data_IF_051835176447
#
_entry.id   IF_051835176447
#
_cell.length_a   1.000
_cell.length_b   1.000
_cell.length_c   1.000
_cell.angle_alpha   90.00
_cell.angle_beta   90.00
_cell.angle_gamma   90.00
#
_symmetry.space_group_name_H-M   'P 1'
#
loop_
_entity.id
_entity.type
_entity.pdbx_description
1 polymer ?
#
# COMPACT_ATOMS: atom_id res chain seq x y z
N UNK A 1 57.91 -17.57 -23.21
CA UNK A 1 56.77 -16.31 -22.48
C UNK A 1 55.61 -17.32 -22.60
N UNK A 2 55.08 -18.37 -21.29
CA UNK A 2 54.00 -18.25 -20.88
C UNK A 2 53.50 -17.87 -20.12
N UNK A 3 52.21 -16.98 -19.62
CA UNK A 3 51.85 -15.89 -18.96
C UNK A 3 50.52 -16.98 -18.40
N UNK A 4 50.96 -17.14 -17.21
CA UNK A 4 49.49 -17.58 -16.30
C UNK A 4 48.25 -16.96 -16.11
N UNK A 5 47.36 -18.24 -16.62
CA UNK A 5 45.77 -17.86 -16.35
C UNK A 5 45.48 -17.65 -14.80
N UNK A 6 45.71 -16.84 -14.13
CA UNK A 6 44.61 -16.85 -13.04
C UNK A 6 43.56 -16.99 -12.97
N UNK A 7 42.64 -17.90 -12.81
CA UNK A 7 41.16 -18.08 -12.38
C UNK A 7 40.11 -16.22 -11.76
N UNK A 8 39.37 -15.39 -12.60
CA UNK A 8 39.01 -14.39 -12.17
C UNK A 8 37.81 -14.85 -11.00
N UNK A 9 38.37 -14.72 -9.62
CA UNK A 9 37.56 -14.70 -8.48
C UNK A 9 35.71 -13.70 -8.78
N UNK A 10 35.12 -14.53 -9.65
CA UNK A 10 34.08 -13.40 -9.07
C UNK A 10 33.60 -13.07 -7.94
N UNK A 11 33.83 -12.13 -7.63
CA UNK A 11 33.12 -11.58 -6.30
C UNK A 11 31.73 -11.21 -6.00
N UNK A 12 30.62 -11.65 -5.92
CA UNK A 12 29.27 -11.25 -6.31
C UNK A 12 29.12 -10.47 -5.11
N UNK A 13 29.15 -9.17 -5.47
CA UNK A 13 28.30 -8.21 -3.86
C UNK A 13 27.27 -8.69 -4.18
N UNK A 14 26.63 -9.46 -3.09
CA UNK A 14 25.17 -9.40 -2.48
C UNK A 14 24.41 -8.45 -2.53
N UNK A 15 23.29 -7.92 -2.94
CA UNK A 15 22.49 -6.73 -3.14
C UNK A 15 22.17 -6.46 -2.02
N UNK A 16 22.42 -5.48 -1.46
CA UNK A 16 21.32 -5.17 0.26
C UNK A 16 19.79 -5.58 -0.17
N UNK A 17 19.27 -5.36 -1.08
CA UNK A 17 18.21 -5.64 -0.96
C UNK A 17 17.70 -7.15 -0.78
N UNK A 18 18.21 -7.95 -1.85
CA UNK A 18 18.45 -9.51 -1.78
C UNK A 18 18.67 -9.59 0.01
N UNK A 19 19.61 -9.09 0.80
CA UNK A 19 19.98 -9.68 1.84
C UNK A 19 18.80 -9.43 3.01
N UNK A 20 18.35 -8.25 2.67
CA UNK A 20 16.63 -7.87 3.66
C UNK A 20 15.87 -8.77 3.48
N UNK A 21 15.32 -9.09 2.21
CA UNK A 21 14.70 -10.44 1.80
C UNK A 21 14.23 -11.31 2.57
N UNK A 22 15.89 -12.07 2.10
CA UNK A 22 16.08 -13.18 3.56
C UNK A 22 16.08 -12.88 4.75
N UNK A 23 16.40 -11.97 5.18
CA UNK A 23 16.36 -11.86 6.52
C UNK A 23 15.16 -11.64 6.98
N UNK A 24 14.10 -11.12 6.40
CA UNK A 24 13.10 -10.84 6.76
C UNK A 24 11.67 -12.31 6.79
N UNK A 25 12.27 -13.06 5.43
CA UNK A 25 11.75 -14.53 5.38
C UNK A 25 11.84 -14.87 6.18
N UNK A 26 13.55 -14.97 7.52
CA UNK A 26 13.56 -16.03 8.35
C UNK A 26 12.75 -14.99 9.25
N UNK A 27 12.79 -14.14 9.96
CA UNK A 27 11.77 -13.66 10.54
C UNK A 27 10.55 -14.11 10.46
N UNK A 28 9.50 -14.29 9.34
CA UNK A 28 8.53 -14.69 9.36
C UNK A 28 8.16 -16.06 9.57
N UNK A 29 9.13 -16.53 9.11
CA UNK A 29 9.03 -18.44 9.36
C UNK A 29 9.72 -18.47 10.59
N UNK A 30 10.33 -17.90 11.75
CA UNK A 30 10.02 -18.03 13.04
C UNK A 30 9.38 -17.76 13.62
N UNK A 31 8.43 -16.33 13.55
CA UNK A 31 6.86 -16.06 13.80
C UNK A 31 5.79 -17.04 13.76
N UNK A 32 5.98 -17.53 12.08
CA UNK A 32 4.93 -18.81 12.83
C UNK A 32 5.15 -20.39 13.28
N UNK A 33 6.00 -20.39 13.73
CA UNK A 33 6.67 -21.57 14.61
C UNK A 33 6.10 -21.68 16.29
N UNK A 34 5.72 -21.93 16.86
CA UNK A 34 5.44 -21.92 18.16
C UNK A 34 6.59 -22.28 18.92
N UNK A 35 7.07 -23.02 18.31
CA UNK A 35 8.58 -23.08 19.21
C UNK A 35 10.03 -23.72 18.37
N UNK A 36 11.14 -23.21 19.13
CA UNK A 36 12.27 -22.85 18.63
C UNK A 36 12.39 -23.72 17.60
N UNK A 37 13.24 -23.47 16.26
CA UNK A 37 13.31 -24.14 15.09
C UNK A 37 14.74 -23.98 14.63
N UNK A 38 15.57 -24.85 14.26
CA UNK A 38 17.00 -25.21 13.42
C UNK A 38 17.14 -24.66 11.81
N UNK A 39 18.16 -24.33 11.58
CA UNK A 39 18.55 -24.09 10.68
C UNK A 39 17.77 -24.59 9.23
N UNK A 40 17.87 -25.85 9.96
CA UNK A 40 17.87 -26.90 8.86
C UNK A 40 15.95 -26.97 8.36
N UNK A 41 15.01 -26.91 9.08
CA UNK A 41 14.06 -26.41 9.20
C UNK A 41 13.36 -25.35 8.27
N UNK A 42 14.33 -23.86 8.71
CA UNK A 42 14.19 -22.80 7.98
C UNK A 42 14.73 -22.63 6.80
N UNK A 43 15.88 -23.32 6.29
CA UNK A 43 16.27 -23.18 4.60
C UNK A 43 14.78 -23.94 4.36
N UNK A 44 14.48 -25.32 4.72
CA UNK A 44 13.38 -26.00 3.66
C UNK A 44 11.86 -25.11 3.75
N UNK A 45 11.65 -24.48 4.85
CA UNK A 45 10.43 -23.19 4.71
C UNK A 45 10.76 -22.56 3.39
N UNK A 46 11.78 -21.95 3.81
CA UNK A 46 11.99 -20.91 2.82
C UNK A 46 11.95 -21.09 1.68
N UNK A 47 12.35 -22.15 1.03
CA UNK A 47 12.65 -22.63 -0.61
C UNK A 47 10.83 -22.77 -0.69
N UNK A 48 10.71 -23.22 0.00
CA UNK A 48 8.68 -24.21 0.00
C UNK A 48 7.96 -22.91 -0.14
N UNK A 49 8.06 -21.84 1.26
CA UNK A 49 7.40 -20.95 1.06
C UNK A 49 7.78 -19.70 0.29
N UNK A 50 8.71 -19.11 0.00
CA UNK A 50 9.20 -18.01 -0.14
C UNK A 50 9.81 -18.30 -1.38
N UNK A 51 10.06 -19.61 -1.97
CA UNK A 51 10.80 -19.57 -2.98
C UNK A 51 12.53 -19.16 -2.81
N UNK A 52 12.77 -19.44 -1.55
CA UNK A 52 14.16 -18.45 -1.38
C UNK A 52 15.26 -20.14 -0.51
N UNK A 53 16.25 -19.87 -1.92
CA UNK A 53 17.57 -21.09 -1.82
C UNK A 53 18.11 -20.88 -1.08
N UNK A 54 18.19 -20.85 0.19
CA UNK A 54 19.50 -20.88 1.25
C UNK A 54 19.69 -22.57 1.73
N UNK A 55 21.08 -22.23 1.66
CA UNK A 55 21.73 -23.37 2.53
C UNK A 55 22.06 -23.23 4.03
N UNK A 56 22.08 -24.36 4.68
CA UNK A 56 21.89 -23.98 6.28
C UNK A 56 22.90 -23.51 6.72
N UNK A 57 24.22 -23.33 6.00
CA UNK A 57 25.24 -22.64 6.41
C UNK A 57 24.73 -21.20 6.43
N UNK A 58 24.40 -20.31 5.44
CA UNK A 58 23.82 -19.53 5.13
C UNK A 58 22.74 -18.67 5.96
N UNK A 59 21.54 -19.38 6.43
CA UNK A 59 20.73 -19.29 7.10
C UNK A 59 21.24 -19.48 8.75
N UNK A 60 22.66 -20.17 8.91
CA UNK A 60 22.76 -20.05 10.38
C UNK A 60 23.80 -18.44 10.24
N UNK A 61 24.18 -17.88 9.63
CA UNK A 61 24.87 -16.83 8.94
C UNK A 61 24.03 -15.87 9.33
N UNK A 62 22.53 -15.79 8.45
CA UNK A 62 21.82 -14.43 8.98
C UNK A 62 21.43 -14.72 10.18
N UNK A 63 20.91 -15.42 10.84
CA UNK A 63 20.72 -16.00 11.89
C UNK A 63 21.51 -15.51 13.11
N UNK A 64 22.55 -15.75 12.92
CA UNK A 64 23.91 -15.00 14.20
C UNK A 64 23.55 -13.27 13.78
N UNK A 65 23.55 -12.60 12.62
CA UNK A 65 23.36 -11.18 12.34
C UNK A 65 21.87 -10.70 13.36
N UNK A 66 20.84 -11.36 13.21
CA UNK A 66 19.66 -11.73 13.68
C UNK A 66 19.56 -11.36 15.50
N UNK A 67 20.54 -12.42 16.10
CA UNK A 67 21.35 -12.66 17.13
C UNK A 67 21.72 -11.09 17.84
N UNK A 68 22.61 -10.71 16.93
CA UNK A 68 23.55 -9.68 17.36
C UNK A 68 22.16 -7.78 17.22
N UNK A 69 21.17 -7.79 16.67
CA UNK A 69 20.31 -7.38 16.26
C UNK A 69 18.76 -7.15 17.44
N UNK A 70 19.43 -8.59 18.38
CA UNK A 70 18.55 -8.84 19.10
C UNK A 70 16.99 -8.93 18.92
N UNK A 71 16.64 -9.46 17.42
CA UNK A 71 16.06 -9.76 16.71
C UNK A 71 14.87 -11.25 16.68
N UNK A 72 16.19 -12.18 16.78
CA UNK A 72 16.04 -13.76 17.46
C UNK A 72 16.48 -13.79 18.70
N UNK A 73 16.35 -14.71 19.28
CA UNK A 73 17.11 -15.22 20.61
C UNK A 73 17.56 -17.01 20.32
N UNK A 74 18.43 -17.35 20.80
CA UNK A 74 18.94 -18.70 20.81
C UNK A 74 18.29 -19.24 22.35
N UNK A 75 17.63 -20.16 22.56
CA UNK A 75 16.86 -20.61 23.06
C UNK A 75 18.02 -21.66 24.15
N UNK A 76 18.75 -22.83 23.56
CA UNK A 76 19.46 -23.45 23.57
C UNK A 76 20.45 -23.72 22.41
N UNK A 77 21.51 -24.28 22.77
CA UNK A 77 22.37 -25.19 21.65
C UNK A 77 21.59 -26.56 20.57
N UNK A 78 20.65 -26.96 21.78
CA UNK A 78 19.48 -27.79 20.59
C UNK A 78 18.62 -27.52 20.26
N UNK A 79 17.78 -26.43 21.12
CA UNK A 79 16.07 -26.15 20.30
C UNK A 79 16.25 -25.30 19.47
N UNK A 80 17.95 -24.73 18.60
CA UNK A 80 17.72 -23.59 17.78
C UNK A 80 17.14 -22.27 17.93
N UNK A 81 16.34 -21.47 17.03
CA UNK A 81 16.36 -20.07 17.80
C UNK A 81 14.35 -19.47 17.82
N UNK A 82 14.02 -18.86 18.43
CA UNK A 82 12.66 -18.08 18.48
C UNK A 82 13.23 -16.72 18.16
N UNK A 83 11.94 -15.78 17.43
CA UNK A 83 11.78 -14.69 16.99
C UNK A 83 11.63 -13.72 18.52
N UNK A 84 12.43 -12.63 19.07
CA UNK A 84 11.81 -11.68 19.99
C UNK A 84 11.01 -10.89 19.35
N UNK A 85 10.47 -9.97 20.37
CA UNK A 85 9.14 -8.41 20.65
C UNK A 85 9.86 -7.49 19.54
N UNK A 86 11.19 -7.74 19.56
CA UNK A 86 11.90 -6.47 18.41
C UNK A 86 11.82 -6.70 17.31
N UNK A 87 11.86 -8.29 16.82
CA UNK A 87 11.56 -9.38 16.02
C UNK A 87 10.77 -9.39 15.61
N UNK A 88 9.34 -9.25 16.29
CA UNK A 88 7.50 -9.45 15.46
C UNK A 88 7.77 -7.71 15.40
N UNK A 89 8.31 -7.04 15.92
CA UNK A 89 7.86 -5.27 15.23
C UNK A 89 9.10 -5.23 14.77
N UNK A 90 9.91 -5.34 14.28
CA UNK A 90 10.39 -5.12 13.33
C UNK A 90 9.22 -6.00 11.79
N UNK A 91 8.84 -6.70 12.00
CA UNK A 91 8.28 -7.48 10.88
C UNK A 91 7.35 -6.81 10.50
N UNK A 92 6.42 -6.51 11.56
CA UNK A 92 5.74 -5.41 11.19
C UNK A 92 6.00 -3.75 11.02
N UNK A 93 6.71 -3.52 11.19
CA UNK A 93 7.64 -1.79 10.58
C UNK A 93 8.50 -2.34 8.83
N UNK A 94 8.51 -4.07 8.50
CA UNK A 94 9.10 -4.32 7.23
C UNK A 94 7.39 -4.52 6.41
N UNK A 95 6.45 -4.91 6.55
CA UNK A 95 5.25 -4.92 6.54
C UNK A 95 4.88 -3.85 6.06
N UNK A 96 5.33 -3.01 6.48
CA UNK A 96 4.87 -1.60 5.91
C UNK A 96 5.52 -0.56 4.88
N UNK A 97 7.09 -1.36 4.74
CA UNK A 97 7.92 -1.29 3.72
C UNK A 97 7.98 -2.09 2.54
N UNK A 98 7.20 -3.56 2.89
CA UNK A 98 6.58 -4.02 1.50
C UNK A 98 5.42 -3.95 1.19
N UNK A 99 4.48 -2.87 1.85
CA UNK A 99 3.54 -1.93 1.28
C UNK A 99 3.77 -0.74 0.09
N UNK A 100 5.33 -0.50 0.25
CA UNK A 100 5.58 0.55 -0.47
C UNK A 100 5.45 -0.03 -2.52
N UNK A 101 4.48 0.63 -3.39
CA UNK A 101 4.34 0.56 -3.96
C UNK A 101 2.50 -0.11 -4.47
N UNK A 102 2.08 -0.21 -3.11
CA UNK A 102 0.58 -0.88 -3.03
C UNK A 102 -0.42 0.04 -3.46
N UNK A 103 0.05 1.30 -3.26
CA UNK A 103 -0.75 2.22 -3.41
C UNK A 103 -1.30 2.25 -5.43
N UNK A 104 0.10 2.20 -6.00
CA UNK A 104 0.18 2.32 -7.57
C UNK A 104 -0.21 0.93 -7.79
N UNK A 105 -0.37 -0.44 -7.33
CA UNK A 105 -0.79 -1.54 -7.82
C UNK A 105 -2.17 -1.51 -7.47
N UNK A 106 -2.94 -0.72 -6.48
CA UNK A 106 -3.84 -0.95 -6.07
C UNK A 106 -4.81 0.04 -7.11
N UNK A 107 -4.38 1.27 -7.42
CA UNK A 107 -4.36 2.01 -8.86
C UNK A 107 -4.94 1.71 -9.64
N UNK A 108 -3.84 0.58 -10.16
CA UNK A 108 -3.58 0.04 -11.40
C UNK A 108 -4.59 -1.13 -11.78
N UNK A 109 -4.82 -1.76 -10.15
CA UNK A 109 -5.92 -2.75 -10.29
C UNK A 109 -7.81 -2.48 -10.72
N UNK A 110 -7.78 -0.86 -9.98
CA UNK A 110 -9.04 -0.20 -9.58
C UNK A 110 -9.28 -0.02 -11.48
N UNK A 111 -8.29 0.82 -12.25
CA UNK A 111 -8.61 1.21 -13.68
C UNK A 111 -8.93 -0.12 -14.26
N UNK A 112 -8.25 -1.28 -14.07
CA UNK A 112 -7.85 -2.24 -15.37
C UNK A 112 -9.36 -2.85 -14.76
N UNK A 113 -10.28 -2.62 -13.26
CA UNK A 113 -11.61 -3.28 -13.30
C UNK A 113 -12.72 -2.51 -13.96
N UNK A 114 -12.05 -1.35 -13.65
CA UNK A 114 -13.45 -0.09 -14.02
C UNK A 114 -14.03 -0.65 -15.72
N UNK A 115 -14.92 -0.38 -16.19
CA UNK A 115 -15.77 -0.86 -18.00
C UNK A 115 -16.69 0.53 -17.90
N UNK A 116 -16.70 1.09 -17.40
CA UNK A 116 -17.55 2.62 -17.68
C UNK A 116 -17.20 2.65 -19.19
N UNK A 117 -18.59 2.77 -19.80
CA UNK A 117 -18.61 3.02 -21.20
C UNK A 117 -19.14 4.19 -21.45
N UNK A 118 -18.51 5.48 -21.97
CA UNK A 118 -18.52 6.97 -22.01
C UNK A 118 -20.02 7.05 -23.28
N UNK A 119 -20.54 5.94 -24.14
CA UNK A 119 -21.37 6.21 -25.10
C UNK A 119 -22.82 6.46 -24.42
N UNK A 120 -22.66 4.54 -23.30
CA UNK A 120 -23.89 4.46 -22.77
C UNK A 120 -23.80 4.78 -21.15
N UNK A 121 -23.34 5.29 -21.00
CA UNK A 121 -22.68 6.46 -19.27
C UNK A 121 -23.04 5.00 -18.26
N UNK A 122 -22.61 4.08 -18.61
CA UNK A 122 -22.73 3.12 -17.45
C UNK A 122 -21.69 1.87 -17.09
N UNK A 123 -21.72 1.19 -16.32
CA UNK A 123 -20.33 0.15 -16.00
C UNK A 123 -20.00 0.77 -14.71
N UNK A 124 -19.04 -0.39 -14.23
CA UNK A 124 -18.67 -0.37 -12.99
C UNK A 124 -17.53 0.86 -12.71
N UNK A 125 -17.54 1.54 -11.97
CA UNK A 125 -16.75 2.90 -11.79
C UNK A 125 -16.63 2.43 -9.77
N UNK A 126 -14.83 2.87 -10.17
CA UNK A 126 -14.68 3.22 -8.58
C UNK A 126 -15.00 3.93 -7.58
N UNK A 127 -14.86 3.50 -6.51
CA UNK A 127 -15.81 4.94 -5.48
C UNK A 127 -15.19 5.18 -4.26
N UNK A 128 -15.20 6.04 -3.92
CA UNK A 128 -14.70 6.39 -2.32
C UNK A 128 -15.82 6.00 -1.41
N UNK A 129 -15.67 5.45 -0.51
CA UNK A 129 -16.85 5.27 0.66
C UNK A 129 -16.52 6.05 2.00
N UNK A 130 -17.45 6.75 2.20
CA UNK A 130 -17.44 7.44 3.88
C UNK A 130 -18.18 7.18 4.69
N UNK A 131 -18.09 7.24 6.05
CA UNK A 131 -18.65 6.77 7.08
C UNK A 131 -19.20 7.71 7.33
N UNK A 132 -20.42 8.21 8.30
CA UNK A 132 -21.19 8.94 8.86
C UNK A 132 -22.24 8.13 10.05
N UNK A 133 -22.04 9.00 11.33
CA UNK A 133 -22.78 8.76 12.09
C UNK A 133 -24.10 9.24 11.58
N UNK A 134 -25.21 8.43 12.09
CA UNK A 134 -26.51 8.50 11.35
C UNK A 134 -27.07 10.23 11.40
N UNK A 135 -26.98 10.46 12.82
CA UNK A 135 -27.32 12.11 13.27
C UNK A 135 -26.24 13.15 12.78
N UNK A 136 -24.51 12.92 12.06
CA UNK A 136 -23.92 13.55 11.24
C UNK A 136 -23.85 13.77 10.09
N UNK A 137 -24.29 12.78 9.56
CA UNK A 137 -24.62 12.47 7.75
C UNK A 137 -25.42 13.60 7.08
N UNK A 138 -26.23 14.26 7.49
CA UNK A 138 -27.43 15.66 7.07
C UNK A 138 -26.09 16.89 6.99
N UNK A 139 -25.54 17.17 8.59
CA UNK A 139 -24.47 18.12 8.40
C UNK A 139 -23.54 18.10 7.65
N UNK A 140 -22.59 16.68 7.51
CA UNK A 140 -21.85 16.59 6.18
C UNK A 140 -21.66 16.59 5.01
N UNK A 141 -23.12 15.70 4.53
CA UNK A 141 -24.04 16.49 3.46
C UNK A 141 -23.75 18.34 2.97
N UNK A 142 -24.51 18.70 3.57
CA UNK A 142 -24.83 20.52 3.88
C UNK A 142 -22.88 21.24 3.12
N UNK A 143 -22.24 20.53 4.08
CA UNK A 143 -20.73 21.35 4.02
C UNK A 143 -20.05 20.74 2.47
N UNK A 144 -20.31 19.24 2.37
CA UNK A 144 -19.89 18.92 1.20
C UNK A 144 -20.77 19.62 -0.25
N UNK A 145 -21.45 20.17 0.14
CA UNK A 145 -22.85 20.95 -1.37
C UNK A 145 -22.10 21.73 -1.88
N UNK A 146 -21.23 22.41 -0.91
CA UNK A 146 -20.74 23.72 -1.99
C UNK A 146 -19.27 23.49 -2.64
N UNK A 147 -18.69 22.07 -2.61
CA UNK A 147 -17.43 21.64 -2.93
C UNK A 147 -18.06 21.09 -4.29
N UNK A 148 -19.40 20.24 -4.29
CA UNK A 148 -20.21 19.69 -5.79
C UNK A 148 -20.35 21.12 -6.75
N UNK A 149 -20.91 21.88 -6.04
CA UNK A 149 -21.96 23.76 -6.74
C UNK A 149 -20.54 24.09 -7.58
N UNK A 150 -19.42 23.95 -6.49
CA UNK A 150 -18.06 24.72 -7.23
C UNK A 150 -17.26 23.51 -8.17
N UNK A 151 -17.83 22.78 -8.83
CA UNK A 151 -17.37 22.00 -10.03
C UNK A 151 -15.67 21.23 -9.15
N UNK A 152 -15.56 21.13 -7.94
CA UNK A 152 -14.33 20.64 -7.53
C UNK A 152 -14.36 19.11 -7.14
N UNK A 153 -15.19 18.45 -7.75
CA UNK A 153 -15.99 16.75 -7.70
C UNK A 153 -15.66 16.61 -9.05
N UNK A 154 -15.05 14.78 -9.08
CA UNK A 154 -14.75 14.33 -10.48
C UNK A 154 -16.22 14.40 -11.27
N UNK A 155 -17.07 13.57 -10.11
CA UNK A 155 -18.46 13.34 -11.01
C UNK A 155 -19.57 13.87 -9.70
N UNK A 156 -20.41 14.36 -10.24
CA UNK A 156 -22.25 14.79 -9.93
C UNK A 156 -22.80 13.52 -8.56
N UNK A 157 -22.36 12.51 -9.40
CA UNK A 157 -22.97 11.00 -9.19
C UNK A 157 -22.72 10.51 -7.64
N UNK A 158 -23.36 10.43 -7.21
CA UNK A 158 -23.22 9.29 -5.58
C UNK A 158 -24.04 8.23 -5.37
N UNK A 159 -24.05 7.74 -4.08
CA UNK A 159 -24.54 6.27 -3.62
C UNK A 159 -24.79 6.58 -1.92
N UNK A 160 -25.63 6.41 -1.73
CA UNK A 160 -26.00 6.28 0.37
C UNK A 160 -26.50 5.03 0.12
N UNK A 161 -26.00 4.31 1.44
CA UNK A 161 -26.45 3.29 2.07
C UNK A 161 -26.49 3.42 3.37
N UNK A 162 -27.41 2.89 3.92
CA UNK A 162 -27.75 2.69 5.18
C UNK A 162 -26.81 1.45 6.25
N UNK A 163 -27.22 1.73 7.46
CA UNK A 163 -26.73 0.52 7.80
C UNK A 163 -27.55 -1.22 7.88
N UNK A 164 -26.55 -2.27 7.59
CA UNK A 164 -26.74 -3.15 7.09
C UNK A 164 -26.62 -3.41 5.74
N UNK A 165 -26.87 -1.91 5.06
CA UNK A 165 -27.13 -2.22 3.61
C UNK A 165 -25.48 -2.74 2.98
N UNK A 166 -25.34 -3.24 1.59
CA UNK A 166 -23.76 -3.51 0.86
C UNK A 166 -23.41 -2.20 0.44
N UNK A 167 -22.45 -1.89 0.66
CA UNK A 167 -21.82 -0.75 -1.15
C UNK A 167 -20.62 -1.78 -1.53
N UNK A 168 -20.68 -2.61 -3.04
CA UNK A 168 -19.67 -4.02 -3.39
C UNK A 168 -19.34 -4.53 -1.87
N UNK A 169 -18.43 -4.93 -1.92
CA UNK A 169 -17.86 -5.83 -0.82
C UNK A 169 -18.27 -5.56 1.00
N UNK A 170 -18.28 -3.98 1.01
CA UNK A 170 -18.56 -3.44 2.23
C UNK A 170 -19.80 -3.23 2.96
N UNK A 171 -20.28 -4.31 3.84
CA UNK A 171 -21.72 -3.77 4.63
C UNK A 171 -21.74 -2.65 6.11
N UNK A 172 -22.22 -1.46 5.69
CA UNK A 172 -22.32 -0.36 6.24
C UNK A 172 -22.65 -0.58 7.45
N UNK A 173 -22.26 -0.40 8.65
CA UNK A 173 -21.95 -0.90 10.17
C UNK A 173 -23.29 -0.36 10.61
N UNK A 174 -23.56 -0.42 11.99
CA UNK A 174 -24.42 -0.28 12.71
C UNK A 174 -24.27 0.99 13.43
N UNK A 175 -24.95 2.61 13.11
CA UNK A 175 -25.43 3.58 13.27
C UNK A 175 -24.80 4.51 12.46
N UNK A 176 -24.69 3.62 11.51
CA UNK A 176 -23.65 4.65 10.27
C UNK A 176 -24.76 4.75 9.31
N UNK A 177 -24.19 5.63 8.41
CA UNK A 177 -24.64 5.64 6.82
C UNK A 177 -23.25 6.25 5.94
N UNK A 178 -23.20 4.79 4.95
CA UNK A 178 -22.19 4.98 3.97
C UNK A 178 -22.52 5.68 2.58
N UNK A 179 -21.52 6.84 2.70
CA UNK A 179 -21.77 7.57 1.50
C UNK A 179 -20.65 7.35 0.37
N UNK A 180 -20.98 6.94 -0.83
CA UNK A 180 -19.81 7.03 -1.71
C UNK A 180 -20.39 8.09 -2.87
N UNK A 181 -18.71 8.31 -2.96
CA UNK A 181 -18.32 9.50 -4.22
C UNK A 181 -17.38 8.58 -5.55
N UNK A 182 -17.34 8.82 -6.63
CA UNK A 182 -16.55 8.41 -7.83
C UNK A 182 -15.20 9.03 -7.53
N UNK A 183 -14.58 7.93 -7.63
CA UNK A 183 -12.83 8.14 -7.93
C UNK A 183 -12.67 8.78 -8.77
N UNK A 184 -11.44 8.95 -8.72
CA UNK A 184 -10.96 9.91 -10.54
C UNK A 184 -9.77 8.71 -10.79
N UNK A 185 -9.83 7.28 -10.22
CA UNK A 185 -9.76 6.60 -11.25
C UNK A 185 -10.20 5.98 -12.20
N UNK A 186 -11.75 6.67 -12.12
CA UNK A 186 -12.69 6.14 -13.26
C UNK A 186 -11.99 6.96 -14.41
N UNK A 187 -11.16 7.90 -14.45
CA UNK A 187 -10.31 8.72 -15.62
C UNK A 187 -9.34 7.30 -16.24
N UNK A 188 -8.66 6.96 -15.34
CA UNK A 188 -7.88 5.57 -15.26
C UNK A 188 -8.48 4.94 -16.62
N UNK A 189 -9.70 4.11 -15.87
CA UNK A 189 -10.33 3.15 -16.10
C UNK A 189 -10.31 3.37 -17.87
N UNK A 190 -11.48 4.73 -17.82
CA UNK A 190 -12.17 4.83 -18.85
C UNK A 190 -10.65 5.11 -20.22
N UNK A 191 -9.51 5.60 -20.17
CA UNK A 191 -8.82 6.08 -21.23
C UNK A 191 -8.68 4.46 -21.26
N UNK A 192 -7.76 3.88 -20.40
CA UNK A 192 -7.13 2.60 -20.18
C UNK A 192 -8.45 1.64 -21.47
N UNK A 193 -9.66 1.63 -20.87
CA UNK A 193 -10.50 0.59 -22.30
C UNK A 193 -10.32 1.42 -23.60
N UNK A 194 -9.91 2.64 -23.98
CA UNK A 194 -10.05 3.02 -25.15
C UNK A 194 -8.57 3.12 -25.92
N UNK A 195 -7.91 2.54 -24.67
CA UNK A 195 -6.32 1.75 -25.89
C UNK A 195 -5.29 2.57 -25.53
N UNK A 196 -5.32 4.28 -24.17
CA UNK A 196 -4.42 5.11 -24.21
C UNK A 196 -3.99 4.22 -22.86
N UNK A 197 -2.56 4.12 -22.80
CA UNK A 197 -2.02 4.16 -21.65
C UNK A 197 -1.50 5.68 -20.78
N UNK A 198 -1.66 5.15 -19.60
CA UNK A 198 -1.24 6.11 -18.26
C UNK A 198 -0.69 6.33 -17.32
N UNK A 199 0.46 6.55 -16.81
CA UNK A 199 1.24 6.42 -16.03
C UNK A 199 0.79 7.66 -14.42
N UNK A 200 0.23 6.78 -13.94
CA UNK A 200 -0.04 7.42 -12.40
C UNK A 200 1.35 7.45 -11.55
N UNK A 201 1.21 9.23 -11.19
CA UNK A 201 2.90 9.27 -10.93
C UNK A 201 2.85 9.54 -9.30
N UNK A 202 2.11 10.57 -9.05
CA UNK A 202 1.96 10.97 -7.60
C UNK A 202 0.45 11.73 -7.49
N UNK A 203 -0.22 12.09 -6.26
CA UNK A 203 -0.74 12.49 -5.72
C UNK A 203 -0.44 13.61 -4.97
N UNK A 204 -1.16 14.52 -5.13
CA UNK A 204 -0.92 16.14 -4.30
C UNK A 204 -1.42 17.22 -4.16
N UNK A 205 -1.51 18.49 -3.43
CA UNK A 205 -1.83 19.53 -3.10
C UNK A 205 -2.15 20.51 -4.15
N UNK A 206 -3.21 20.97 -4.57
CA UNK A 206 -3.68 22.08 -5.81
C UNK A 206 -4.07 22.88 -5.45
N UNK A 207 -2.80 24.02 -5.49
CA UNK A 207 -3.34 25.68 -5.22
C UNK A 207 -3.92 26.48 -5.83
N UNK A 208 -5.14 26.93 -5.75
CA UNK A 208 -5.85 27.91 -6.38
C UNK A 208 -5.90 29.49 -6.52
N UNK A 209 -5.44 29.85 -7.62
CA UNK A 209 -5.46 31.31 -7.12
C UNK A 209 -6.49 32.27 -8.19
N UNK A 210 -7.64 33.11 -7.98
CA UNK A 210 -8.24 33.44 -8.13
C UNK A 210 -9.18 32.57 -9.10
N UNK A 211 -9.72 31.78 -8.47
CA UNK A 211 -10.38 30.56 -8.38
C UNK A 211 -10.31 29.77 -9.50
N UNK A 212 -8.62 29.49 -10.78
CA UNK A 212 -8.58 28.80 -11.43
C UNK A 212 -7.03 28.04 -10.36
N UNK A 213 -6.60 26.70 -10.73
CA UNK A 213 -5.91 25.73 -10.92
C UNK A 213 -4.35 26.70 -10.82
N UNK A 214 -3.37 26.58 -10.21
CA UNK A 214 -2.22 27.31 -10.21
C UNK A 214 -1.31 26.35 -10.33
N UNK A 215 -0.39 26.08 -9.08
CA UNK A 215 0.35 24.63 -9.41
C UNK A 215 0.03 23.68 -7.94
N UNK A 216 0.82 23.05 -8.14
CA UNK A 216 1.12 22.35 -6.69
C UNK A 216 1.87 22.58 -5.75
N UNK A 217 1.88 22.54 -4.33
CA UNK A 217 2.47 22.80 -3.53
C UNK A 217 3.01 21.78 -2.56
N UNK A 218 2.30 20.52 -2.77
CA UNK A 218 2.98 19.17 -1.86
C UNK A 218 2.81 18.11 -3.14
N UNK A 219 3.54 16.84 -2.94
CA UNK A 219 3.30 15.88 -3.98
C UNK A 219 3.94 14.99 -3.15
N UNK A 220 3.56 13.53 -3.27
CA UNK A 220 3.82 12.40 -2.73
C UNK A 220 3.39 11.37 -4.13
N UNK A 221 4.91 10.67 -4.74
CA UNK A 221 4.76 9.77 -5.43
C UNK A 221 4.39 8.46 -4.54
N UNK A 222 3.33 7.52 -5.87
CA UNK A 222 2.59 6.67 -5.49
C UNK A 222 3.48 5.45 -5.56
N UNK A 223 4.79 5.42 -6.46
CA UNK A 223 5.51 3.83 -6.37
C UNK A 223 6.42 4.10 -5.09
N UNK A 224 6.79 5.11 -4.22
CA UNK A 224 7.23 5.43 -3.06
C UNK A 224 6.59 5.34 -1.97
N UNK A 225 5.16 4.85 -1.82
CA UNK A 225 4.39 5.47 -0.91
C UNK A 225 3.39 4.36 -0.46
N UNK A 226 2.97 4.19 0.46
CA UNK A 226 2.44 2.71 1.48
C UNK A 226 1.21 3.32 1.48
N UNK A 227 0.97 4.42 1.51
CA UNK A 227 -0.37 5.15 1.78
C UNK A 227 -0.75 5.78 1.14
N UNK A 228 -2.04 6.21 0.56
CA UNK A 228 -2.68 6.81 -0.70
C UNK A 228 -2.33 8.35 -0.30
N UNK A 229 -1.87 9.41 -1.10
CA UNK A 229 -1.17 10.79 -0.79
C UNK A 229 -2.72 11.30 -0.69
N UNK A 230 -3.71 11.14 -0.77
CA UNK A 230 -4.83 11.67 -0.62
C UNK A 230 -5.26 11.47 0.87
N UNK A 231 -5.29 10.50 1.60
CA UNK A 231 -5.35 9.78 2.81
C UNK A 231 -4.21 11.47 3.58
N UNK A 232 -2.91 10.92 3.08
CA UNK A 232 -2.01 11.75 3.90
C UNK A 232 -2.42 13.15 3.83
N UNK A 233 -2.78 13.54 3.19
CA UNK A 233 -3.00 15.28 2.82
C UNK A 233 -4.44 15.82 3.74
N UNK A 234 -5.52 14.49 3.41
CA UNK A 234 -6.78 14.85 4.21
C UNK A 234 -6.68 15.09 5.83
N UNK A 235 -6.09 13.70 6.13
CA UNK A 235 -5.56 13.75 7.38
C UNK A 235 -4.55 14.78 8.64
N UNK A 236 -3.66 15.48 7.48
CA UNK A 236 -2.78 16.33 7.79
C UNK A 236 -3.57 17.57 7.67
N UNK A 237 -4.81 17.56 7.49
CA UNK A 237 -5.75 19.08 7.35
C UNK A 237 -4.86 19.96 6.64
N UNK A 238 -4.23 19.61 5.04
CA UNK A 238 -3.53 20.27 4.30
C UNK A 238 -4.38 21.21 2.93
N UNK A 239 -5.78 20.55 3.32
CA UNK A 239 -6.11 21.26 2.11
C UNK A 239 -6.94 22.27 3.01
N UNK A 240 -7.98 23.31 1.81
CA UNK A 240 -8.73 24.48 2.42
C UNK A 240 -10.37 24.69 1.31
N UNK A 241 -10.78 23.62 1.29
CA UNK A 241 -11.36 23.12 -0.19
C UNK A 241 -12.68 23.99 0.18
N UNK A 242 -13.21 23.98 1.29
CA UNK A 242 -14.03 25.02 1.71
C UNK A 242 -13.81 26.53 1.57
N UNK A 243 -12.67 26.84 1.58
CA UNK A 243 -12.57 28.42 1.21
C UNK A 243 -12.22 28.37 -0.59
N UNK A 244 -12.05 27.31 -1.22
CA UNK A 244 -12.08 27.45 -2.48
C UNK A 244 -13.05 27.49 -3.38
N UNK A 245 -14.35 26.58 -2.66
CA UNK A 245 -15.65 26.80 -2.69
C UNK A 245 -16.15 27.72 -2.58
N UNK A 246 -15.92 28.70 -1.96
CA UNK A 246 -16.35 30.05 -1.82
C UNK A 246 -16.26 31.00 -2.95
N UNK A 247 -16.96 30.98 -3.75
CA UNK A 247 -16.79 31.83 -4.98
C UNK A 247 -17.45 33.52 -4.58
#
# INVERSE_FOLDING_TARGET
MNKNLTPRMNLIKQDGREVEREKLAILRVLASCQTPVGSKIIARRLKNEYGIDLSERAVRYHLILLDERNMSCKISRRDGRSITQLGLEELGNAMVTDKVGFVIDKIERLAYMTDFDLDNLSGMVPVNISFFAKDQFKPALRAMAQAYKANLCVSDLVCIAHEGDKISDITVPEGQVAFATVCSIVINGTLLKAGIPMDSRFGGTLQFHQHKPWRFTDMIYYTGSSLDPSEIFIASRMTSVSEVARR
#
